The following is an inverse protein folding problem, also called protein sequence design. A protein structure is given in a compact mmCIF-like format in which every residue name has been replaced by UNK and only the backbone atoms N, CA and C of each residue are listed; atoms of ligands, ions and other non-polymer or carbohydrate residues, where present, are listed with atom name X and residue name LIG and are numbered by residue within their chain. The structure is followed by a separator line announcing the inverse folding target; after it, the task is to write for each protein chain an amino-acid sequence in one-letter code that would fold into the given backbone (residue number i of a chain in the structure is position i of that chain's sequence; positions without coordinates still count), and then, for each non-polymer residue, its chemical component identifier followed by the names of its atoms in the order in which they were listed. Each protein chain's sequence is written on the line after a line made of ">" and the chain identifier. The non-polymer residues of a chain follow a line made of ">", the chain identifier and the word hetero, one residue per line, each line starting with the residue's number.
data_IF_835939295111
#
_entry.id   IF_835939295111
#
_cell.length_a   1.000
_cell.length_b   1.000
_cell.length_c   1.000
_cell.angle_alpha   90.00
_cell.angle_beta   90.00
_cell.angle_gamma   90.00
#
_symmetry.space_group_name_H-M   'P 1'
#
loop_
_entity.id
_entity.type
_entity.pdbx_description
1 polymer ?
#
# COMPACT_ATOMS: atom_id res chain seq x y z
N UNK A 1 16.54 54.61 -28.23
CA UNK A 1 15.90 54.19 -27.53
C UNK A 1 15.07 52.84 -27.25
N UNK A 2 15.73 51.46 -27.56
CA UNK A 2 15.82 51.04 -26.55
C UNK A 2 14.89 49.95 -25.55
N UNK A 3 14.30 48.82 -26.94
CA UNK A 3 13.61 47.53 -26.26
C UNK A 3 13.98 46.62 -25.10
N UNK A 4 13.17 46.27 -24.06
CA UNK A 4 13.04 45.64 -22.93
C UNK A 4 11.54 45.16 -22.97
N UNK A 5 11.01 43.90 -22.83
CA UNK A 5 11.06 42.64 -23.16
C UNK A 5 9.85 41.71 -22.67
N UNK A 6 9.91 40.78 -23.16
CA UNK A 6 8.62 39.86 -22.87
C UNK A 6 8.10 39.39 -21.51
N UNK A 7 7.08 38.86 -20.57
CA UNK A 7 7.00 38.24 -19.51
C UNK A 7 5.51 37.97 -20.36
N UNK A 8 5.83 36.08 -20.54
CA UNK A 8 5.20 35.16 -20.95
C UNK A 8 4.74 34.66 -19.76
N UNK A 9 3.45 34.57 -19.92
CA UNK A 9 2.38 34.05 -18.62
C UNK A 9 3.14 32.67 -17.88
N UNK A 10 3.61 32.99 -16.73
CA UNK A 10 3.75 31.39 -16.13
C UNK A 10 2.71 30.87 -15.93
N UNK A 11 2.40 29.60 -16.59
CA UNK A 11 1.47 28.78 -15.98
C UNK A 11 2.09 28.42 -15.02
N UNK A 12 1.68 28.80 -13.34
CA UNK A 12 1.74 27.77 -12.66
C UNK A 12 1.34 26.58 -12.72
N UNK A 13 2.43 25.81 -12.85
CA UNK A 13 2.65 23.95 -13.20
C UNK A 13 1.77 23.65 -11.31
N UNK A 14 0.27 23.71 -11.16
CA UNK A 14 -0.58 23.42 -10.09
C UNK A 14 0.86 22.07 -10.26
N UNK A 15 1.47 21.98 -8.97
CA UNK A 15 2.21 20.54 -8.85
C UNK A 15 0.42 19.47 -8.02
N UNK A 16 0.56 18.66 -9.20
CA UNK A 16 -0.08 17.79 -9.17
C UNK A 16 0.11 16.52 -7.84
N UNK A 17 0.42 16.96 -6.80
CA UNK A 17 0.85 16.55 -5.60
C UNK A 17 1.44 14.88 -5.98
N UNK A 18 0.31 14.46 -6.49
CA UNK A 18 -0.45 12.96 -6.60
C UNK A 18 -1.14 12.51 -7.69
N UNK A 19 -0.72 12.37 -9.38
CA UNK A 19 -1.79 11.91 -10.32
C UNK A 19 -2.71 10.73 -10.85
N UNK A 20 -2.23 9.73 -9.81
CA UNK A 20 -3.00 8.45 -9.51
C UNK A 20 -3.74 7.91 -8.13
N UNK A 21 -4.49 8.01 -8.37
CA UNK A 21 -5.66 7.07 -7.34
C UNK A 21 -6.20 5.54 -7.49
N UNK A 22 -6.76 5.20 -6.43
CA UNK A 22 -7.17 3.84 -6.67
C UNK A 22 -8.65 3.50 -6.39
N UNK A 23 -9.12 3.35 -7.32
CA UNK A 23 -11.03 3.28 -6.99
C UNK A 23 -11.75 1.88 -7.22
N UNK A 24 -12.45 1.65 -6.07
CA UNK A 24 -12.85 -0.05 -6.10
C UNK A 24 -14.38 0.24 -6.73
N UNK A 25 -14.73 -0.85 -7.36
CA UNK A 25 -15.62 -0.87 -8.31
C UNK A 25 -16.66 -1.30 -7.39
N UNK A 26 -18.17 -1.07 -6.78
CA UNK A 26 -19.40 -1.78 -6.23
C UNK A 26 -19.50 -3.25 -7.12
N UNK A 27 -19.55 -4.26 -6.07
CA UNK A 27 -19.81 -5.13 -6.81
C UNK A 27 -21.23 -5.57 -7.56
N UNK A 28 -21.42 -5.65 -8.62
CA UNK A 28 -22.43 -5.50 -9.66
C UNK A 28 -23.48 -6.02 -9.60
N UNK A 29 -24.39 -6.25 -8.10
CA UNK A 29 -25.49 -6.43 -8.51
C UNK A 29 -26.72 -5.71 -7.97
N UNK A 30 -26.68 -4.20 -7.70
CA UNK A 30 -27.55 -3.25 -7.57
C UNK A 30 -27.43 -1.97 -7.84
N UNK A 31 -26.20 -1.65 -8.63
CA UNK A 31 -26.11 -0.66 -9.47
C UNK A 31 -26.64 -0.40 -11.08
N UNK A 32 -27.15 -1.68 -11.83
CA UNK A 32 -27.02 -1.51 -13.44
C UNK A 32 -28.26 -0.43 -13.74
N UNK A 33 -29.00 0.39 -12.62
CA UNK A 33 -29.90 0.75 -13.30
C UNK A 33 -30.09 2.47 -14.07
N UNK A 34 -28.51 3.00 -13.91
CA UNK A 34 -28.73 4.24 -15.03
C UNK A 34 -27.19 4.91 -14.91
N UNK A 35 -26.02 3.92 -15.67
CA UNK A 35 -25.04 4.00 -16.42
C UNK A 35 -25.52 4.41 -17.62
N UNK A 36 -24.93 4.90 -18.53
CA UNK A 36 -24.49 4.72 -20.18
C UNK A 36 -23.63 3.71 -20.44
N UNK A 37 -24.02 2.85 -21.36
CA UNK A 37 -23.74 1.10 -22.10
C UNK A 37 -22.14 1.82 -22.25
N UNK A 38 -21.82 2.97 -23.02
CA UNK A 38 -20.45 3.14 -23.23
C UNK A 38 -19.75 2.91 -22.00
N UNK A 39 -19.74 4.01 -20.63
CA UNK A 39 -19.00 3.89 -19.57
C UNK A 39 -18.95 2.42 -19.12
N UNK A 40 -20.11 2.15 -18.80
CA UNK A 40 -20.07 0.35 -18.21
C UNK A 40 -18.59 -0.35 -18.96
N UNK A 41 -18.97 -0.51 -20.63
CA UNK A 41 -17.84 -1.35 -21.00
C UNK A 41 -16.41 -0.77 -20.83
N UNK A 42 -15.83 0.66 -21.21
CA UNK A 42 -15.04 0.85 -20.19
C UNK A 42 -14.31 0.54 -19.00
N UNK A 43 -14.94 0.74 -18.14
CA UNK A 43 -14.35 0.38 -16.68
C UNK A 43 -14.11 -1.17 -16.90
N UNK A 44 -15.11 -2.16 -17.40
CA UNK A 44 -15.03 -3.65 -17.11
C UNK A 44 -13.52 -3.60 -17.79
N UNK A 45 -12.93 -3.12 -19.05
CA UNK A 45 -11.69 -2.98 -19.37
C UNK A 45 -10.26 -2.99 -18.99
N UNK A 46 -10.75 -1.61 -17.71
CA UNK A 46 -9.35 -0.99 -16.78
C UNK A 46 -9.54 -1.85 -15.80
N UNK A 47 -10.68 -2.69 -15.15
CA UNK A 47 -10.77 -3.49 -13.85
C UNK A 47 -9.70 -4.38 -13.63
N UNK A 48 -8.99 -4.52 -12.70
CA UNK A 48 -8.06 -5.19 -12.79
C UNK A 48 -8.43 -6.44 -11.42
N UNK A 49 -8.40 -7.45 -11.13
CA UNK A 49 -8.42 -7.98 -10.10
C UNK A 49 -7.16 -8.16 -9.82
N UNK A 50 -6.54 -8.15 -7.72
CA UNK A 50 -5.42 -8.60 -7.30
C UNK A 50 -5.58 -9.45 -6.57
N UNK A 51 -5.01 -10.24 -6.49
CA UNK A 51 -4.68 -11.12 -5.41
C UNK A 51 -4.28 -10.37 -4.09
N UNK A 52 -4.19 -10.82 -3.28
CA UNK A 52 -4.18 -10.96 -1.95
C UNK A 52 -2.46 -11.67 -1.72
N UNK A 53 -1.32 -11.63 -1.55
CA UNK A 53 -0.37 -12.29 -1.81
C UNK A 53 -0.69 -13.71 -0.94
N UNK A 54 -1.46 -14.02 -0.10
CA UNK A 54 -1.58 -14.94 1.24
C UNK A 54 -2.70 -15.54 1.04
N UNK A 55 -2.57 -17.00 0.70
CA UNK A 55 -4.00 -17.46 0.07
C UNK A 55 -4.61 -18.17 1.41
N UNK A 56 -4.55 -17.82 2.45
CA UNK A 56 -5.26 -18.71 3.76
C UNK A 56 -6.25 -17.62 4.12
N UNK A 57 -6.60 -16.53 3.54
CA UNK A 57 -7.88 -15.42 4.24
C UNK A 57 -8.49 -15.75 2.63
N UNK A 58 -9.98 -16.32 2.81
CA UNK A 58 -10.18 -16.95 2.07
C UNK A 58 -10.95 -15.96 0.74
N UNK A 59 -10.72 -14.48 1.17
CA UNK A 59 -11.60 -13.92 -0.09
C UNK A 59 -10.69 -12.83 0.52
N UNK A 60 -9.57 -11.96 0.33
CA UNK A 60 -9.59 -10.74 0.55
C UNK A 60 -8.84 -9.94 -0.98
N UNK A 61 -8.91 -10.93 -2.05
CA UNK A 61 -8.77 -10.41 -3.58
C UNK A 61 -10.08 -9.59 -3.50
N UNK A 62 -9.06 -8.47 -4.40
CA UNK A 62 -10.50 -7.48 -4.99
C UNK A 62 -10.29 -6.82 -5.88
N UNK A 63 -11.25 -6.47 -6.91
CA UNK A 63 -11.19 -5.63 -7.88
C UNK A 63 -10.92 -4.36 -8.22
N UNK A 64 -10.21 -3.88 -8.66
CA UNK A 64 -9.82 -2.20 -8.28
C UNK A 64 -9.36 -1.61 -9.82
N UNK A 65 -9.02 -0.38 -10.05
CA UNK A 65 -9.42 0.70 -11.24
C UNK A 65 -8.60 1.73 -10.92
N UNK A 66 -7.30 2.36 -11.75
CA UNK A 66 -6.46 3.02 -11.47
C UNK A 66 -6.87 4.20 -12.23
N UNK A 67 -7.06 5.53 -12.04
CA UNK A 67 -7.29 6.55 -12.25
C UNK A 67 -6.03 7.91 -12.04
N UNK A 68 -5.87 8.52 -13.20
CA UNK A 68 -6.59 7.81 -14.95
C UNK A 68 -5.59 7.15 -15.40
N UNK A 69 -6.56 5.95 -15.50
CA UNK A 69 -6.67 4.40 -16.43
C UNK A 69 -5.21 4.23 -17.31
N UNK A 70 -5.46 4.99 -18.53
CA UNK A 70 -4.89 5.76 -19.83
C UNK A 70 -3.39 5.59 -19.40
N UNK A 71 -2.76 7.02 -18.60
CA UNK A 71 -1.40 7.56 -18.42
C UNK A 71 -0.85 6.20 -17.39
N UNK A 72 -1.65 5.37 -16.50
CA UNK A 72 -1.04 4.47 -15.99
C UNK A 72 -0.81 2.96 -16.78
N UNK A 73 -1.43 2.60 -17.62
CA UNK A 73 -1.24 1.56 -18.64
C UNK A 73 -0.21 2.02 -19.35
N UNK A 74 -0.55 3.43 -19.77
CA UNK A 74 1.13 3.40 -20.70
C UNK A 74 2.47 3.48 -20.35
N UNK A 75 2.11 3.54 -19.08
CA UNK A 75 3.95 3.53 -18.35
C UNK A 75 4.51 2.03 -18.52
N UNK A 76 5.95 2.06 -18.55
CA UNK A 76 6.62 1.17 -18.85
C UNK A 76 6.39 0.81 -17.63
N UNK A 77 6.66 -0.64 -17.05
CA UNK A 77 6.13 -1.71 -15.68
C UNK A 77 7.82 -1.58 -15.55
N UNK A 78 7.86 -1.92 -14.42
CA UNK A 78 9.37 -2.17 -14.14
C UNK A 78 9.63 -3.46 -12.97
N UNK A 79 10.82 -4.18 -13.19
CA UNK A 79 10.69 -5.08 -11.88
C UNK A 79 11.54 -4.47 -10.22
N UNK A 80 12.02 -3.41 -10.58
CA UNK A 80 12.63 -2.78 -9.34
C UNK A 80 13.14 -1.67 -9.71
N UNK A 81 13.27 -0.65 -8.63
CA UNK A 81 13.85 0.64 -8.97
C UNK A 81 14.82 0.87 -7.77
N UNK A 82 15.71 1.52 -7.58
CA UNK A 82 17.15 1.77 -6.74
C UNK A 82 16.56 3.19 -5.86
N UNK A 83 17.41 3.42 -4.79
CA UNK A 83 17.06 4.43 -4.25
C UNK A 83 17.55 4.60 -2.63
N UNK A 84 18.85 5.60 -2.40
CA UNK A 84 19.41 5.57 -1.59
C UNK A 84 20.47 4.38 -1.13
N UNK A 85 20.95 3.50 -2.07
CA UNK A 85 22.08 2.74 -2.33
C UNK A 85 21.11 0.97 -2.50
N UNK A 86 19.94 1.39 -1.63
CA UNK A 86 19.06 0.26 -1.71
C UNK A 86 17.97 -0.17 -2.89
N UNK A 87 18.04 -1.70 -3.38
CA UNK A 87 16.96 -2.02 -4.54
C UNK A 87 15.80 -2.51 -3.62
N UNK A 88 14.34 -1.83 -4.61
CA UNK A 88 12.94 -2.43 -3.79
C UNK A 88 12.46 -3.33 -5.20
N UNK A 89 11.87 -3.98 -5.29
CA UNK A 89 11.11 -4.96 -6.36
C UNK A 89 9.68 -5.50 -5.54
N UNK A 90 8.98 -5.96 -5.99
CA UNK A 90 7.69 -7.02 -6.05
C UNK A 90 7.85 -7.31 -4.37
N UNK A 91 7.00 -7.08 -3.97
CA UNK A 91 6.33 -8.02 -2.86
C UNK A 91 7.42 -7.51 -1.43
N UNK A 92 8.42 -6.82 -1.50
CA UNK A 92 9.49 -5.97 -0.62
C UNK A 92 8.40 -5.02 0.16
N UNK A 93 8.31 -5.00 1.67
CA UNK A 93 8.12 -3.90 2.53
C UNK A 93 9.05 -2.91 2.58
N UNK A 94 8.65 -2.28 2.95
CA UNK A 94 9.24 -0.46 2.52
C UNK A 94 8.08 0.82 3.84
N UNK A 95 9.59 1.34 4.65
CA UNK A 95 9.40 2.66 4.91
C UNK A 95 8.83 3.89 3.97
N UNK A 96 7.75 4.59 4.42
CA UNK A 96 7.17 5.88 3.77
C UNK A 96 6.89 6.90 4.65
N UNK A 97 7.83 7.76 4.18
CA UNK A 97 7.64 9.22 4.82
C UNK A 97 6.19 9.61 4.97
N UNK A 98 5.59 10.12 5.92
CA UNK A 98 4.14 10.73 6.24
C UNK A 98 4.58 12.16 6.78
N UNK A 99 3.43 12.76 6.85
CA UNK A 99 3.37 14.74 7.07
C UNK A 99 4.50 14.98 8.46
N UNK A 100 4.66 13.71 9.50
CA UNK A 100 5.24 14.59 10.40
C UNK A 100 6.74 14.65 10.16
N UNK A 101 7.03 12.80 9.26
CA UNK A 101 8.82 12.85 9.25
C UNK A 101 9.19 14.04 8.07
N UNK A 102 7.90 14.50 7.06
CA UNK A 102 8.18 15.57 5.97
C UNK A 102 8.55 16.72 6.93
N UNK A 103 7.58 16.88 7.90
CA UNK A 103 7.93 18.31 8.37
C UNK A 103 9.02 18.49 9.44
N UNK A 104 9.35 17.36 9.69
CA UNK A 104 10.38 16.88 10.90
C UNK A 104 12.10 17.18 9.86
N UNK A 105 11.88 16.75 8.57
CA UNK A 105 13.20 17.04 7.80
C UNK A 105 12.91 18.47 6.99
N UNK A 106 11.76 19.41 7.45
CA UNK A 106 11.45 20.79 6.61
C UNK A 106 12.41 21.51 7.68
N UNK A 107 12.69 21.23 9.08
CA UNK A 107 13.44 22.12 10.05
C UNK A 107 14.78 22.29 10.03
N UNK A 108 15.24 23.40 9.60
CA UNK A 108 16.80 23.35 9.41
C UNK A 108 17.85 23.33 10.78
N UNK A 109 17.12 23.26 11.94
CA UNK A 109 17.93 23.74 13.00
C UNK A 109 17.50 22.83 14.32
N UNK A 110 17.78 21.38 14.41
CA UNK A 110 17.63 20.68 15.71
C UNK A 110 18.94 20.06 15.39
N UNK A 111 19.94 20.64 16.13
CA UNK A 111 20.64 19.79 16.49
C UNK A 111 20.76 18.75 17.81
N UNK A 112 20.62 17.66 17.51
CA UNK A 112 20.70 16.23 18.10
C UNK A 112 20.08 16.50 19.46
N UNK A 113 18.85 16.88 19.25
CA UNK A 113 17.92 15.89 20.32
C UNK A 113 17.97 14.41 20.23
N UNK A 114 18.33 13.88 20.96
CA UNK A 114 18.15 12.34 21.13
C UNK A 114 17.35 11.79 20.18
N UNK A 115 17.99 10.84 19.37
CA UNK A 115 17.06 9.67 18.49
C UNK A 115 16.08 9.52 19.84
N UNK A 116 15.16 10.00 19.99
CA UNK A 116 14.32 9.70 21.16
C UNK A 116 13.58 8.81 20.07
N UNK A 117 13.59 7.17 20.16
CA UNK A 117 13.04 6.49 18.87
C UNK A 117 11.38 6.25 19.49
N UNK A 118 11.23 7.31 18.30
CA UNK A 118 10.00 7.32 17.27
C UNK A 118 10.08 6.20 16.25
N UNK A 119 10.40 4.81 16.70
CA UNK A 119 10.48 3.69 15.93
C UNK A 119 8.84 3.26 15.59
N UNK A 120 8.38 4.16 14.71
CA UNK A 120 7.41 3.41 14.11
C UNK A 120 5.96 4.71 13.67
N UNK A 121 6.76 5.99 13.56
CA UNK A 121 6.04 7.09 13.01
C UNK A 121 5.90 6.77 11.21
N UNK A 122 7.05 6.12 10.96
CA UNK A 122 6.63 5.83 9.43
C UNK A 122 5.62 4.87 8.66
N UNK A 123 4.80 5.42 7.85
CA UNK A 123 3.94 4.41 7.71
C UNK A 123 4.47 3.02 6.97
N UNK A 124 4.34 1.87 6.99
CA UNK A 124 4.71 0.68 6.18
C UNK A 124 4.22 0.08 4.87
N UNK A 125 4.28 -0.19 3.91
CA UNK A 125 3.82 -0.17 2.44
C UNK A 125 4.27 -1.34 1.98
N UNK A 126 3.63 -2.56 1.29
CA UNK A 126 3.79 -3.36 0.84
C UNK A 126 3.72 -3.55 -0.60
N UNK A 127 4.89 -3.41 -1.26
CA UNK A 127 5.30 -3.36 -2.93
C UNK A 127 4.31 -4.25 -3.81
N UNK A 128 3.35 -3.96 -4.56
CA UNK A 128 2.72 -4.65 -5.76
C UNK A 128 2.92 -4.66 -6.87
N UNK A 129 3.04 -3.53 -7.86
CA UNK A 129 4.15 -3.07 -8.81
C UNK A 129 4.89 -1.88 -8.88
N UNK A 130 5.68 -1.78 -9.80
CA UNK A 130 6.60 -0.19 -9.95
C UNK A 130 6.33 0.13 -11.72
N UNK A 131 6.08 1.41 -12.06
CA UNK A 131 5.51 1.93 -13.48
C UNK A 131 6.52 3.05 -13.30
N UNK A 132 6.81 3.90 -14.61
CA UNK A 132 7.85 5.04 -14.85
C UNK A 132 6.72 5.22 -16.26
N UNK A 133 6.79 6.75 -15.72
CA UNK A 133 6.69 7.67 -17.45
C UNK A 133 7.76 8.00 -17.76
N UNK A 134 9.04 8.80 -16.84
CA UNK A 134 9.90 8.70 -17.50
C UNK A 134 10.98 8.36 -15.82
N UNK A 135 12.28 8.71 -16.32
CA UNK A 135 13.34 8.61 -14.85
C UNK A 135 13.32 9.62 -13.34
N UNK A 136 12.38 10.54 -13.40
CA UNK A 136 11.89 11.11 -12.44
C UNK A 136 10.52 11.16 -11.74
N UNK A 137 9.53 10.29 -13.05
CA UNK A 137 8.04 9.87 -12.16
C UNK A 137 8.16 8.47 -12.50
N UNK A 138 8.48 8.11 -11.14
CA UNK A 138 8.59 6.76 -10.83
C UNK A 138 7.92 6.30 -10.03
N UNK A 139 6.64 5.70 -9.73
CA UNK A 139 5.43 5.36 -9.30
C UNK A 139 5.51 3.97 -8.79
N UNK A 140 5.02 3.12 -7.55
CA UNK A 140 4.65 1.96 -6.85
C UNK A 140 3.47 2.02 -6.56
N UNK A 141 2.65 0.83 -6.90
CA UNK A 141 1.10 0.66 -6.41
C UNK A 141 1.80 -0.19 -5.31
N UNK A 142 0.77 -0.30 -4.06
CA UNK A 142 1.40 -0.79 -2.65
C UNK A 142 0.00 -1.45 -1.87
N UNK A 143 0.31 -2.28 -1.12
CA UNK A 143 -0.52 -2.37 -0.08
C UNK A 143 -0.28 -1.58 1.33
N UNK A 144 -1.02 -1.14 1.89
CA UNK A 144 -0.90 -0.47 3.47
C UNK A 144 -0.60 -1.70 4.23
N UNK A 145 -0.05 -1.29 5.60
CA UNK A 145 0.42 -1.74 6.69
C UNK A 145 -0.68 -0.95 7.64
N UNK A 146 -1.50 -1.69 8.32
CA UNK A 146 -1.40 -0.75 9.14
C UNK A 146 -1.03 -0.94 10.88
N UNK A 147 -0.94 0.43 11.70
CA UNK A 147 -0.89 -0.38 13.20
C UNK A 147 -2.26 -0.25 13.45
N UNK A 148 -2.25 -0.67 14.62
CA UNK A 148 -3.38 -1.31 15.62
C UNK A 148 -4.46 0.27 15.84
N UNK A 149 -3.80 1.57 16.20
CA UNK A 149 -3.92 2.62 16.44
C UNK A 149 -4.55 3.68 15.34
N UNK A 150 -3.85 3.07 13.97
CA UNK A 150 -4.40 3.59 12.86
C UNK A 150 -5.90 3.08 12.03
N UNK A 151 -6.71 1.94 12.37
CA UNK A 151 -7.99 1.35 12.63
C UNK A 151 -8.73 2.27 12.53
N UNK A 152 -9.85 2.63 12.04
CA UNK A 152 -11.23 3.06 11.51
C UNK A 152 -11.99 2.61 13.19
N UNK A 153 -12.11 4.03 13.70
CA UNK A 153 -13.01 3.90 14.86
C UNK A 153 -14.04 2.67 14.73
N UNK A 154 -14.08 1.97 16.07
CA UNK A 154 -14.96 0.76 16.11
C UNK A 154 -14.47 -0.56 15.52
N UNK A 155 -13.21 -0.51 15.20
CA UNK A 155 -12.32 -2.01 14.77
C UNK A 155 -11.22 -2.14 15.77
N UNK A 156 -11.01 -2.76 16.32
CA UNK A 156 -10.12 -2.88 17.33
C UNK A 156 -9.71 -4.38 16.69
N UNK A 157 -8.33 -4.33 17.14
CA UNK A 157 -7.47 -5.97 16.90
C UNK A 157 -8.35 -6.97 17.27
N UNK A 158 -8.09 -8.07 17.53
CA UNK A 158 -8.67 -9.13 17.87
C UNK A 158 -8.26 -9.98 18.98
N UNK A 159 -6.89 -9.35 19.40
CA UNK A 159 -5.68 -9.63 20.55
C UNK A 159 -6.02 -8.09 21.50
N UNK A 160 -5.48 -8.40 22.23
CA UNK A 160 -5.72 -7.73 23.62
C UNK A 160 -3.84 -7.20 24.09
N UNK A 161 -3.43 -7.59 23.19
CA UNK A 161 -1.46 -7.49 23.22
C UNK A 161 -1.60 -6.88 22.03
N UNK A 162 -1.22 -5.82 21.66
CA UNK A 162 -0.67 -5.12 20.56
C UNK A 162 0.54 -4.98 20.71
N UNK A 163 1.93 -5.66 20.62
CA UNK A 163 3.06 -5.40 20.69
C UNK A 163 3.24 -4.10 19.82
N UNK A 164 4.62 -3.18 20.33
CA UNK A 164 4.38 -2.08 19.18
C UNK A 164 4.94 -2.22 17.61
N UNK A 165 5.54 -3.48 17.33
CA UNK A 165 6.19 -3.72 16.17
C UNK A 165 4.76 -4.84 15.80
N UNK A 166 3.39 -4.69 16.15
CA UNK A 166 2.21 -5.40 15.17
C UNK A 166 2.13 -4.62 14.26
N UNK A 167 1.57 -5.04 13.22
CA UNK A 167 1.06 -4.24 12.16
C UNK A 167 -0.28 -5.47 11.75
N UNK A 168 -1.02 -4.81 11.03
CA UNK A 168 -2.01 -5.55 10.04
C UNK A 168 -1.97 -5.04 8.56
N UNK A 169 -2.57 -6.63 7.98
CA UNK A 169 -2.14 -6.33 6.62
C UNK A 169 -3.14 -6.19 5.99
N UNK A 170 -3.07 -4.88 5.32
CA UNK A 170 -4.53 -4.64 4.39
C UNK A 170 -4.63 -4.31 3.26
N UNK A 171 -5.80 -4.99 2.44
CA UNK A 171 -6.03 -5.17 0.87
C UNK A 171 -5.95 -3.87 0.18
N UNK A 172 -5.72 -2.24 1.60
CA UNK A 172 -5.97 -1.38 0.85
C UNK A 172 -5.11 -0.79 0.27
N UNK A 173 -5.22 -0.80 -1.04
CA UNK A 173 -4.65 -0.53 -2.52
C UNK A 173 -3.94 1.31 -2.36
N UNK A 174 -3.31 1.64 -2.45
CA UNK A 174 -2.59 2.93 -3.15
C UNK A 174 -1.37 3.04 -4.09
N UNK A 175 -1.09 4.64 -4.51
CA UNK A 175 -0.17 4.49 -5.92
C UNK A 175 0.78 5.79 -5.22
N UNK A 176 1.81 5.51 -4.70
CA UNK A 176 2.91 6.65 -3.89
C UNK A 176 3.63 6.71 -5.03
N UNK A 177 4.64 8.05 -5.12
CA UNK A 177 6.01 8.30 -5.69
C UNK A 177 6.98 7.44 -4.90
N UNK A 178 7.66 7.00 -5.48
CA UNK A 178 8.92 6.14 -4.95
C UNK A 178 9.79 7.18 -4.34
N UNK A 179 10.15 8.18 -4.40
CA UNK A 179 10.58 9.43 -3.54
C UNK A 179 10.29 9.26 -2.52
N UNK A 180 8.66 8.92 -1.91
CA UNK A 180 8.48 9.07 -0.79
C UNK A 180 8.84 7.63 0.41
N UNK A 181 9.71 6.84 -0.40
CA UNK A 181 10.25 5.45 0.37
C UNK A 181 11.26 6.13 1.03
N UNK A 182 11.31 5.91 2.68
CA UNK A 182 12.93 6.10 3.56
C UNK A 182 13.25 5.35 3.68
N UNK A 183 13.34 3.87 3.02
CA UNK A 183 14.06 2.61 3.65
C UNK A 183 13.68 1.27 3.58
N UNK A 184 14.17 0.36 3.66
CA UNK A 184 13.05 -1.36 3.68
C UNK A 184 12.61 -1.30 5.08
N UNK A 185 11.68 -2.00 4.93
CA UNK A 185 11.37 -2.47 6.10
C UNK A 185 11.19 -4.04 6.10
N UNK A 186 11.48 -4.32 7.61
CA UNK A 186 11.54 -6.10 7.54
C UNK A 186 10.51 -6.58 8.23
N UNK A 187 9.49 -7.26 7.47
CA UNK A 187 7.94 -7.29 8.12
C UNK A 187 8.09 -8.95 8.17
N UNK A 188 7.61 -9.82 9.30
CA UNK A 188 7.34 -10.78 9.19
C UNK A 188 5.63 -11.64 9.42
N UNK A 189 5.86 -12.54 8.64
CA UNK A 189 4.00 -13.22 9.01
C UNK A 189 4.15 -13.97 10.52
N UNK A 190 3.52 -13.67 10.97
CA UNK A 190 3.67 -14.82 12.26
C UNK A 190 2.02 -15.70 12.55
N UNK A 191 2.07 -16.94 13.12
CA UNK A 191 0.76 -17.45 13.52
C UNK A 191 0.89 -17.74 14.68
N UNK A 192 1.85 -18.50 15.34
CA UNK A 192 1.98 -18.64 16.93
C UNK A 192 2.56 -17.62 17.47
N UNK A 193 2.44 -17.15 18.37
CA UNK A 193 3.24 -15.85 19.33
C UNK A 193 3.35 -16.94 20.45
N UNK A 194 4.79 -17.69 21.08
CA UNK A 194 5.15 -17.19 21.64
C UNK A 194 5.77 -16.16 22.36
N UNK A 195 5.68 -16.04 23.67
CA UNK A 195 5.85 -14.64 24.22
C UNK A 195 7.08 -13.79 23.97
N UNK A 196 7.80 -14.27 23.20
CA UNK A 196 8.74 -13.28 22.94
C UNK A 196 9.24 -12.56 21.99
N UNK A 197 9.39 -11.10 22.94
CA UNK A 197 9.95 -9.86 22.33
C UNK A 197 10.31 -10.13 20.61
N UNK A 198 9.41 -9.73 19.77
CA UNK A 198 9.79 -9.53 18.31
C UNK A 198 10.45 -8.22 18.03
N UNK A 199 12.05 -8.16 18.07
CA UNK A 199 12.56 -6.93 17.09
C UNK A 199 12.44 -6.74 16.16
N UNK A 200 11.48 -7.54 15.41
CA UNK A 200 11.09 -7.34 13.68
C UNK A 200 9.42 -6.83 13.59
N UNK A 201 9.60 -6.13 12.98
CA UNK A 201 7.86 -5.94 12.49
C UNK A 201 7.05 -7.29 12.27
N UNK A 202 5.92 -7.22 12.61
CA UNK A 202 5.18 -8.74 12.55
C UNK A 202 3.97 -8.16 12.18
N UNK A 203 2.99 -9.12 11.38
CA UNK A 203 1.54 -9.35 11.29
C UNK A 203 1.08 -10.69 11.34
N UNK A 204 0.06 -10.71 11.88
CA UNK A 204 -1.21 -11.75 12.03
C UNK A 204 -2.72 -11.84 11.67
N UNK A 205 -2.94 -10.79 11.27
CA UNK A 205 -3.98 -10.56 11.05
C UNK A 205 -3.95 -9.50 9.97
N UNK A 206 -5.20 -9.88 8.84
CA UNK A 206 -5.58 -8.72 7.99
C UNK A 206 -6.87 -8.31 7.87
N UNK A 207 -6.38 -6.63 7.39
CA UNK A 207 -7.80 -6.21 7.04
C UNK A 207 -8.59 -6.00 5.51
N UNK A 208 -9.69 -6.09 5.54
CA UNK A 208 -10.64 -5.97 4.51
C UNK A 208 -11.15 -4.16 4.49
N UNK A 209 -10.12 -3.89 3.75
CA UNK A 209 -10.90 -2.33 3.68
C UNK A 209 -11.93 -2.32 2.97
N UNK A 210 -12.86 -2.94 2.20
CA UNK A 210 -13.92 -3.04 1.61
C UNK A 210 -15.12 -3.09 2.92
N UNK A 211 -14.98 -4.20 3.41
CA UNK A 211 -15.88 -4.62 4.21
C UNK A 211 -15.89 -4.07 5.65
N UNK A 212 -14.36 -3.60 5.66
CA UNK A 212 -14.05 -3.47 7.25
C UNK A 212 -14.19 -4.27 8.20
N UNK A 213 -13.78 -5.63 8.15
CA UNK A 213 -13.59 -6.62 8.66
C UNK A 213 -11.96 -6.74 8.98
N UNK A 214 -11.54 -7.44 9.92
CA UNK A 214 -10.29 -8.33 10.50
C UNK A 214 -10.88 -10.11 10.24
N UNK A 215 -9.73 -10.60 9.30
CA UNK A 215 -9.65 -12.31 9.56
C UNK A 215 -8.02 -12.30 10.29
N UNK A 216 -8.02 -13.16 10.87
CA UNK A 216 -6.88 -14.20 11.42
C UNK A 216 -6.06 -14.62 10.47
N UNK A 217 -5.25 -14.95 10.20
CA UNK A 217 -4.47 -15.91 9.32
C UNK A 217 -4.68 -17.54 9.90
N UNK A 218 -5.36 -17.64 9.00
CA UNK A 218 -5.47 -19.39 9.42
C UNK A 218 -4.58 -20.06 9.33
N UNK A 219 -4.14 -21.73 10.01
CA UNK A 219 -3.28 -22.23 9.55
C UNK A 219 -3.93 -23.35 8.31
N UNK A 220 -3.54 -23.97 7.56
CA UNK A 220 -4.13 -24.88 6.33
C UNK A 220 -3.95 -25.87 7.27
N UNK A 221 -5.13 -26.74 7.81
CA UNK A 221 -4.85 -27.63 8.33
C UNK A 221 -4.43 -28.30 6.85
N UNK A 222 -3.21 -29.73 7.14
CA UNK A 222 -3.37 -30.60 5.86
C UNK A 222 -4.31 -31.17 6.21
N UNK A 223 -4.92 -31.10 5.28
CA UNK A 223 -5.94 -32.30 4.21
C UNK A 223 -6.10 -33.48 5.41
N UNK A 224 -6.65 -34.19 6.06
CA UNK A 224 -6.49 -35.45 6.55
C UNK A 224 -6.46 -36.09 5.19
N UNK A 225 -5.15 -36.69 5.40
CA UNK A 225 -4.86 -37.84 4.36
C UNK A 225 -5.84 -38.93 4.23
N UNK A 226 -6.46 -39.44 3.73
CA UNK A 226 -7.80 -40.62 3.61
C UNK A 226 -7.25 -41.28 4.22
N UNK A 227 -8.07 -41.73 4.96
CA UNK A 227 -7.97 -43.13 5.70
C UNK A 227 -7.35 -44.22 5.23
N UNK A 228 -6.09 -44.80 4.83
CA UNK A 228 -6.00 -46.24 3.99
C UNK A 228 -6.10 -47.33 5.27
N UNK A 229 -6.94 -47.82 5.71
CA UNK A 229 -7.23 -49.11 6.09
C UNK A 229 -6.14 -49.99 5.35
N UNK A 230 -5.26 -50.55 5.24
CA UNK A 230 -4.68 -51.69 4.58
C UNK A 230 -3.38 -51.87 5.64
N UNK A 231 -2.79 -53.56 6.04
CA UNK A 231 -3.55 -54.46 6.52
C UNK A 231 -2.48 -54.70 7.74
#
# INVERSE_FOLDING_TARGET
>A
MGGHKRSRSEKQEEIEDHPFFISYPKSSSQARKKQPKTKALRDDERTKFQDFPISNTSNLGLLYIVEPGTTWQDMTSYKSFVLGGFKYKRDDFVFVANERTVKRRALPDRKSEPEDEGDGEEWIAHILEVRASDVNHVYARVHWMYRSYELPPGISSLQPYNGKKELIFSNHMDIIDVLSVTGPAEVQQVMDVEEETQDVYFWRQAYDWRSRQLSLVERIQPTPSEHSPNQ
#
